data_IF_455251433878
#
_entry.id   IF_455251433878
#
_cell.length_a   1.000
_cell.length_b   1.000
_cell.length_c   1.000
_cell.angle_alpha   90.00
_cell.angle_beta   90.00
_cell.angle_gamma   90.00
#
_symmetry.space_group_name_H-M   'P 1'
#
loop_
_entity.id
_entity.type
_entity.pdbx_description
1 polymer ?
#
# COMPACT_ATOMS: atom_id res chain seq x y z
N UNK A 1 -16.54 13.28 15.12
CA UNK A 1 -16.70 11.14 15.02
C UNK A 1 -15.76 10.63 15.18
N UNK A 2 -16.14 9.57 15.16
CA UNK A 2 -15.04 8.52 15.17
C UNK A 2 -14.79 7.86 13.72
N UNK A 3 -13.36 7.81 13.32
CA UNK A 3 -13.14 6.82 12.31
C UNK A 3 -13.26 5.75 12.74
N UNK A 4 -13.81 4.86 11.54
CA UNK A 4 -14.30 3.84 11.68
C UNK A 4 -13.03 2.63 10.83
N UNK A 5 -12.87 2.26 10.52
CA UNK A 5 -11.92 0.69 9.74
C UNK A 5 -13.38 0.63 8.24
N UNK A 6 -12.42 0.73 7.28
CA UNK A 6 -13.24 0.05 5.96
C UNK A 6 -13.99 -1.14 6.07
N UNK A 7 -12.45 -1.86 6.21
CA UNK A 7 -12.52 -3.34 6.32
C UNK A 7 -12.09 -4.09 7.73
N UNK A 8 -12.20 -4.96 8.08
CA UNK A 8 -11.83 -5.67 9.14
C UNK A 8 -10.04 -6.03 8.92
N UNK A 9 -9.06 -5.09 9.35
CA UNK A 9 -7.67 -5.73 9.60
C UNK A 9 -7.11 -7.21 9.68
N UNK A 10 -7.60 -7.46 10.31
CA UNK A 10 -7.15 -8.82 11.03
C UNK A 10 -7.00 -9.91 9.74
N UNK A 11 -8.38 -9.43 8.77
CA UNK A 11 -7.85 -10.43 7.09
C UNK A 11 -6.79 -10.06 6.67
N UNK A 12 -5.83 -9.35 6.73
CA UNK A 12 -4.68 -9.40 6.31
C UNK A 12 -3.43 -9.73 7.26
N UNK A 13 -3.67 -9.48 8.88
CA UNK A 13 -2.46 -10.10 9.43
C UNK A 13 -2.33 -11.74 10.03
N UNK A 14 -3.39 -12.71 8.80
CA UNK A 14 -3.21 -14.01 9.15
C UNK A 14 -1.60 -14.38 8.25
N UNK A 15 -0.94 -15.42 9.13
CA UNK A 15 0.08 -16.02 8.33
C UNK A 15 -0.23 -16.73 6.90
N UNK A 16 0.41 -16.05 6.39
CA UNK A 16 0.45 -16.87 5.17
C UNK A 16 0.55 -18.38 4.76
N UNK A 17 1.22 -19.13 5.47
CA UNK A 17 0.92 -20.77 5.72
C UNK A 17 1.79 -20.52 7.37
N UNK A 18 1.56 -22.13 7.88
CA UNK A 18 2.32 -22.14 9.03
C UNK A 18 4.14 -22.48 9.06
N UNK A 19 4.50 -22.60 8.10
CA UNK A 19 6.26 -23.31 7.65
C UNK A 19 6.44 -21.91 7.28
N UNK A 20 5.74 -20.67 6.24
CA UNK A 20 6.47 -19.67 6.26
C UNK A 20 5.18 -18.18 6.97
N UNK A 21 5.22 -17.79 7.74
CA UNK A 21 4.23 -16.97 7.75
C UNK A 21 4.54 -15.64 7.34
N UNK A 22 5.12 -15.24 6.33
CA UNK A 22 5.53 -14.41 5.83
C UNK A 22 6.00 -14.26 4.53
N UNK A 23 5.13 -16.03 4.12
CA UNK A 23 5.62 -16.09 2.56
C UNK A 23 6.74 -15.69 1.65
N UNK A 24 6.65 -15.25 0.33
CA UNK A 24 7.58 -15.59 -0.36
C UNK A 24 7.94 -14.22 -0.25
N UNK A 25 9.06 -13.72 -0.69
CA UNK A 25 9.61 -11.95 -1.66
C UNK A 25 8.72 -11.79 -3.12
N UNK A 26 8.04 -10.89 -2.75
CA UNK A 26 6.71 -10.84 -4.21
C UNK A 26 7.04 -10.44 -5.09
N UNK A 27 8.65 -9.98 -5.22
CA UNK A 27 9.76 -9.43 -6.29
C UNK A 27 10.60 -10.20 -6.81
N UNK A 28 10.34 -11.95 -5.98
CA UNK A 28 11.31 -12.84 -6.78
C UNK A 28 10.62 -13.38 -7.40
N UNK A 29 9.56 -13.60 -8.08
CA UNK A 29 8.40 -13.72 -9.24
C UNK A 29 8.56 -12.77 -10.04
N UNK A 30 9.15 -13.12 -11.32
CA UNK A 30 9.28 -12.37 -12.86
C UNK A 30 8.10 -12.73 -14.18
N UNK A 31 7.57 -13.46 -13.41
CA UNK A 31 6.55 -14.27 -15.03
C UNK A 31 6.04 -13.43 -15.22
N UNK A 32 5.35 -13.42 -16.19
CA UNK A 32 3.97 -12.41 -16.51
C UNK A 32 2.70 -12.62 -15.78
N UNK A 33 2.42 -13.79 -15.00
CA UNK A 33 1.64 -13.89 -13.78
C UNK A 33 1.97 -13.14 -12.79
N UNK A 34 3.05 -12.73 -12.47
CA UNK A 34 3.56 -11.73 -11.19
C UNK A 34 2.91 -11.09 -11.15
N UNK A 35 1.81 -11.30 -9.54
CA UNK A 35 1.02 -10.35 -8.64
C UNK A 35 1.39 -8.88 -8.31
N UNK A 36 3.21 -8.83 -8.24
CA UNK A 36 3.72 -7.91 -7.89
C UNK A 36 3.86 -6.81 -9.19
N UNK A 37 4.28 -7.36 -10.15
CA UNK A 37 4.32 -6.94 -11.75
C UNK A 37 3.19 -5.85 -11.84
N UNK A 38 1.96 -6.70 -11.56
CA UNK A 38 0.33 -5.89 -11.97
C UNK A 38 0.10 -5.19 -11.02
N UNK A 39 0.41 -5.38 -9.50
CA UNK A 39 0.10 -3.99 -9.07
C UNK A 39 0.91 -2.71 -9.11
N UNK A 40 2.02 -3.38 -9.37
CA UNK A 40 3.24 -1.82 -9.76
C UNK A 40 2.70 -1.33 -11.39
N UNK A 41 2.39 -1.68 -11.87
CA UNK A 41 1.86 -1.41 -13.20
C UNK A 41 -0.07 -0.53 -12.89
N UNK A 42 -0.41 -1.64 -12.36
CA UNK A 42 -1.76 -0.58 -11.57
C UNK A 42 -1.53 0.58 -11.02
N UNK A 43 -0.58 0.64 -9.97
CA UNK A 43 -0.21 1.87 -9.72
C UNK A 43 0.40 3.13 -10.70
N UNK A 44 1.21 2.67 -11.45
CA UNK A 44 1.39 3.10 -12.30
C UNK A 44 0.46 4.48 -13.50
N UNK A 45 -0.53 3.24 -13.65
CA UNK A 45 -1.54 3.47 -14.46
C UNK A 45 -2.56 4.35 -13.68
N UNK A 46 -2.54 4.11 -12.24
CA UNK A 46 -3.58 5.32 -10.99
C UNK A 46 -2.63 6.66 -11.09
N UNK A 47 -1.43 6.12 -10.98
CA UNK A 47 -0.64 7.79 -10.94
C UNK A 47 -0.94 8.71 -12.04
N UNK A 48 -0.50 7.70 -13.35
CA UNK A 48 -1.44 8.85 -14.78
C UNK A 48 -2.66 9.30 -14.59
N UNK A 49 -3.26 8.27 -14.38
CA UNK A 49 -4.59 8.62 -14.35
C UNK A 49 -5.23 10.10 -13.43
N UNK A 50 -4.44 10.09 -12.37
CA UNK A 50 -4.65 11.07 -11.12
C UNK A 50 -4.04 12.74 -11.38
N UNK A 51 -2.60 12.15 -12.43
CA UNK A 51 -1.98 13.34 -13.46
C UNK A 51 -2.61 13.82 -14.57
N UNK A 52 -3.37 13.31 -15.00
CA UNK A 52 -4.42 13.37 -16.37
C UNK A 52 -5.25 14.34 -15.35
N UNK A 53 -5.89 14.28 -14.75
CA UNK A 53 -6.82 14.87 -13.94
C UNK A 53 -6.45 16.28 -13.42
N UNK A 54 -5.48 16.06 -12.78
CA UNK A 54 -5.11 17.37 -12.52
C UNK A 54 -4.90 18.53 -12.76
N UNK A 55 -4.79 18.42 -14.32
CA UNK A 55 -4.55 19.18 -15.84
C UNK A 55 -5.99 19.43 -15.94
N UNK A 56 -6.87 18.61 -16.51
CA UNK A 56 -8.12 19.01 -16.90
C UNK A 56 -9.25 19.35 -15.84
N UNK A 57 -9.13 19.15 -14.63
CA UNK A 57 -9.67 19.71 -13.67
C UNK A 57 -11.40 19.77 -13.47
N UNK A 58 -11.63 18.74 -14.39
CA UNK A 58 -13.37 18.50 -14.55
C UNK A 58 -13.22 16.92 -15.05
N UNK A 59 -12.19 16.20 -14.31
CA UNK A 59 -12.87 14.81 -14.58
C UNK A 59 -12.79 14.02 -12.99
N UNK A 60 -13.55 12.92 -13.36
CA UNK A 60 -13.81 12.31 -12.16
C UNK A 60 -13.02 11.74 -11.77
N UNK A 61 -12.40 11.95 -9.90
CA UNK A 61 -11.04 11.04 -9.62
C UNK A 61 -11.03 9.50 -9.82
N UNK A 62 -9.86 9.21 -10.33
CA UNK A 62 -9.55 7.85 -10.68
C UNK A 62 -9.59 6.52 -9.47
N UNK A 63 -10.67 6.57 -9.15
CA UNK A 63 -11.10 5.78 -7.75
C UNK A 63 -11.21 4.22 -8.40
N UNK A 64 -11.35 4.25 -9.57
CA UNK A 64 -11.40 2.30 -10.13
C UNK A 64 -9.96 1.91 -10.33
N UNK A 65 -8.63 2.94 -10.32
CA UNK A 65 -7.29 2.13 -11.06
C UNK A 65 -6.47 2.75 -9.23
N UNK A 66 -7.25 3.37 -8.41
CA UNK A 66 -6.58 3.76 -7.12
C UNK A 66 -7.43 1.99 -6.39
N UNK A 67 -8.45 1.30 -6.64
CA UNK A 67 -9.21 0.76 -6.45
C UNK A 67 -8.34 -0.69 -6.27
N UNK A 68 -8.48 -0.98 -8.04
CA UNK A 68 -6.84 -1.70 -8.49
C UNK A 68 -5.89 -1.97 -7.64
N UNK A 69 -5.27 -0.87 -7.37
CA UNK A 69 -4.22 -0.69 -6.10
C UNK A 69 -4.40 -1.67 -5.32
N UNK A 70 -4.75 -1.22 -4.37
CA UNK A 70 -5.93 -1.58 -3.35
C UNK A 70 -6.23 -3.29 -3.29
N UNK A 71 -6.88 -3.43 -4.23
CA UNK A 71 -7.80 -4.96 -4.49
C UNK A 71 -6.12 -6.00 -4.61
N UNK A 72 -5.18 -5.55 -5.61
CA UNK A 72 -3.95 -6.38 -6.28
C UNK A 72 -2.80 -6.21 -4.84
N UNK A 73 -2.98 -5.32 -3.91
CA UNK A 73 -2.17 -5.34 -2.75
C UNK A 73 -2.56 -6.16 -1.97
N UNK A 74 -3.99 -6.73 -1.54
CA UNK A 74 -4.85 -7.11 -0.30
C UNK A 74 -4.36 -8.62 -0.81
N UNK A 75 -4.60 -9.05 -2.37
CA UNK A 75 -4.30 -10.55 -3.06
C UNK A 75 -2.90 -10.69 -2.52
N UNK A 76 -1.68 -9.62 -2.51
CA UNK A 76 -0.46 -10.45 -2.33
C UNK A 76 0.10 -10.73 -1.42
N UNK A 77 -1.01 -9.07 0.10
CA UNK A 77 -0.67 -9.70 1.62
C UNK A 77 -1.16 -10.14 2.27
N UNK A 78 -2.26 -11.35 1.67
CA UNK A 78 -3.12 -12.27 2.09
C UNK A 78 -2.69 -13.77 1.46
N UNK A 79 -2.29 -13.75 0.37
CA UNK A 79 -1.77 -15.09 -0.55
C UNK A 79 -0.41 -15.17 -0.99
N UNK A 80 0.81 -14.19 -0.71
CA UNK A 80 1.99 -14.38 -1.79
C UNK A 80 2.76 -13.95 -0.40
N UNK A 81 2.62 -12.57 0.36
CA UNK A 81 4.14 -12.53 1.05
C UNK A 81 3.52 -11.15 1.88
N UNK A 82 3.77 -11.25 2.91
CA UNK A 82 4.31 -10.07 3.80
C UNK A 82 5.07 -9.10 3.52
N UNK A 83 4.97 -7.85 3.08
CA UNK A 83 5.73 -6.33 2.10
C UNK A 83 5.29 -5.58 2.73
N UNK A 84 6.20 -4.84 3.37
CA UNK A 84 6.21 -3.05 3.48
C UNK A 84 6.05 -2.13 2.06
N UNK A 85 6.42 -2.73 1.18
CA UNK A 85 6.23 -1.82 -0.06
C UNK A 85 4.93 -1.69 -0.68
N UNK A 86 4.43 -3.02 -1.01
CA UNK A 86 3.05 -3.71 -1.29
C UNK A 86 2.02 -2.89 -0.09
N UNK A 87 2.74 -2.75 1.41
CA UNK A 87 1.25 -1.95 2.06
C UNK A 87 1.52 -0.57 2.24
N UNK A 88 2.82 0.23 1.39
CA UNK A 88 2.85 1.34 0.98
C UNK A 88 2.03 1.65 -0.24
N UNK A 89 1.75 0.71 -1.04
CA UNK A 89 0.74 0.80 -1.95
C UNK A 89 -0.85 1.29 -1.52
N UNK A 90 -0.50 -0.36 -0.86
CA UNK A 90 -2.36 -0.12 -0.36
C UNK A 90 -2.62 1.15 0.19
N UNK A 91 -1.63 2.06 1.24
CA UNK A 91 -2.10 3.04 2.14
C UNK A 91 -2.31 3.77 1.31
N UNK A 92 -1.17 4.23 0.17
CA UNK A 92 -1.33 5.91 -1.04
C UNK A 92 -3.08 5.49 -1.64
N UNK A 93 -3.07 4.23 -2.03
CA UNK A 93 -4.54 4.00 -2.60
C UNK A 93 -5.55 3.99 -1.95
N UNK A 94 -5.80 3.40 -0.84
CA UNK A 94 -6.64 3.96 0.24
C UNK A 94 -7.31 5.22 1.00
N UNK A 95 -6.50 5.84 1.03
CA UNK A 95 -6.19 7.29 1.17
C UNK A 95 -7.29 8.01 0.06
N UNK A 96 -6.84 7.19 -1.07
CA UNK A 96 -7.42 8.08 -2.08
C UNK A 96 -9.39 7.93 -2.30
N UNK A 97 -9.68 6.56 -2.08
CA UNK A 97 -10.90 5.72 -2.16
C UNK A 97 -11.32 5.92 -1.13
N UNK A 98 -11.18 5.93 0.10
CA UNK A 98 -11.88 5.82 1.34
C UNK A 98 -11.56 7.19 2.52
N UNK A 99 -10.60 7.83 2.05
CA UNK A 99 -9.78 9.23 2.86
C UNK A 99 -9.43 9.24 4.10
N UNK A 100 -9.30 9.55 5.12
CA UNK A 100 -9.25 9.45 6.39
C UNK A 100 -9.71 7.76 6.97
N UNK A 101 -10.77 7.62 6.33
CA UNK A 101 -11.37 5.87 6.82
C UNK A 101 -9.98 5.14 6.11
N UNK A 102 -10.05 4.99 4.97
CA UNK A 102 -9.00 4.48 4.60
C UNK A 102 -7.66 4.12 4.75
N UNK A 103 -6.78 5.45 5.31
CA UNK A 103 -5.72 5.69 5.67
C UNK A 103 -5.75 4.98 7.37
N UNK A 104 -6.90 5.21 8.18
CA UNK A 104 -7.01 4.78 9.12
C UNK A 104 -6.74 2.98 9.33
N UNK A 105 -7.67 2.65 8.55
CA UNK A 105 -7.88 0.70 8.12
C UNK A 105 -6.45 0.31 7.71
N UNK A 106 -5.58 1.31 6.84
CA UNK A 106 -3.75 0.59 6.42
C UNK A 106 -3.18 0.90 7.06
N UNK A 107 -3.25 1.89 7.94
CA UNK A 107 -2.26 1.89 9.26
C UNK A 107 -2.83 1.11 10.13
N UNK A 108 -3.83 0.79 10.62
CA UNK A 108 -3.93 -0.04 11.56
C UNK A 108 -3.71 -1.94 10.77
N UNK A 109 -3.80 -2.42 9.53
CA UNK A 109 -2.75 -3.22 9.26
C UNK A 109 -1.69 -3.31 8.76
N UNK A 110 -0.63 -1.74 8.72
CA UNK A 110 0.65 -1.52 8.47
C UNK A 110 1.09 -1.81 10.14
N UNK A 111 0.56 -0.99 11.09
CA UNK A 111 0.70 -1.67 12.84
C UNK A 111 0.71 -3.08 13.10
N UNK A 112 -0.67 -3.86 13.06
CA UNK A 112 -0.30 -5.12 12.79
C UNK A 112 0.78 -6.01 12.00
N UNK A 113 0.79 -5.75 10.49
CA UNK A 113 2.14 -6.44 10.02
C UNK A 113 3.53 -5.89 10.72
N UNK A 114 3.99 -5.20 10.53
CA UNK A 114 5.12 -4.78 11.70
C UNK A 114 4.98 -5.44 13.30
N UNK A 115 4.44 -5.39 13.89
CA UNK A 115 4.04 -5.72 15.24
C UNK A 115 3.81 -7.18 15.09
N UNK A 116 4.21 -8.16 14.42
CA UNK A 116 3.59 -9.65 14.07
C UNK A 116 4.90 -10.07 13.66
N UNK A 117 5.28 -9.78 12.20
CA UNK A 117 5.80 -10.29 11.13
C UNK A 117 7.24 -9.68 10.84
N UNK A 118 7.89 -8.60 11.84
CA UNK A 118 9.26 -7.97 11.51
C UNK A 118 10.01 -9.06 11.13
N UNK A 119 10.50 -9.66 12.01
CA UNK A 119 11.60 -10.37 11.31
C UNK A 119 11.72 -11.22 9.98
N UNK A 120 10.31 -11.86 9.89
CA UNK A 120 10.31 -12.43 8.10
C UNK A 120 9.63 -11.38 7.31
N UNK A 121 9.27 -10.09 7.74
CA UNK A 121 8.70 -9.53 7.20
C UNK A 121 9.47 -8.68 5.82
N UNK A 122 8.76 -8.70 4.06
CA UNK A 122 9.84 -8.15 2.83
C UNK A 122 9.47 -6.93 3.27
N UNK A 123 10.83 -6.13 2.32
CA UNK A 123 11.89 -6.71 2.18
C UNK A 123 12.31 -6.96 3.14
N UNK A 124 13.48 -8.18 3.32
CA UNK A 124 14.38 -8.79 4.34
C UNK A 124 15.27 -7.70 4.57
N UNK A 125 15.95 -7.07 5.70
CA UNK A 125 17.46 -6.42 6.41
C UNK A 125 18.66 -6.97 4.97
N UNK A 126 19.57 -6.10 5.02
CA UNK A 126 20.24 -6.03 3.72
C UNK A 126 21.59 -5.70 4.43
N UNK A 127 22.58 -5.47 3.44
CA UNK A 127 24.23 -5.11 3.92
C UNK A 127 24.01 -3.72 4.66
N UNK A 128 23.31 -2.92 4.44
CA UNK A 128 23.15 -1.62 4.66
C UNK A 128 21.48 -1.49 6.01
N UNK A 129 20.90 -2.99 6.68
CA UNK A 129 20.37 -3.41 7.81
C UNK A 129 18.57 -3.03 7.12
N UNK A 130 18.10 -1.92 7.96
CA UNK A 130 16.93 -2.01 7.73
C UNK A 130 16.47 -0.64 7.17
N UNK A 131 17.17 -0.31 5.80
CA UNK A 131 17.31 0.96 5.30
C UNK A 131 16.61 0.34 3.91
N UNK A 132 16.61 -0.77 3.29
CA UNK A 132 16.00 -0.68 2.16
C UNK A 132 14.15 -1.34 2.45
N UNK A 133 13.89 -2.04 3.94
CA UNK A 133 12.63 -2.63 4.51
C UNK A 133 12.44 -1.54 4.83
N UNK A 134 12.49 -0.12 5.14
CA UNK A 134 11.97 1.18 5.38
C UNK A 134 11.49 2.00 4.80
N UNK A 135 12.51 1.79 3.55
CA UNK A 135 12.42 2.88 2.54
C UNK A 135 10.65 3.42 2.06
N UNK A 136 10.25 1.59 1.93
CA UNK A 136 9.05 2.28 1.23
C UNK A 136 7.99 3.23 2.24
N UNK A 137 7.91 3.21 3.55
CA UNK A 137 7.13 3.86 4.58
C UNK A 137 7.63 4.92 4.76
N UNK A 138 8.83 5.51 4.57
CA UNK A 138 9.93 6.42 4.62
C UNK A 138 9.29 7.38 3.03
N UNK A 139 9.09 6.90 1.82
CA UNK A 139 8.79 7.32 0.83
C UNK A 139 7.06 8.01 0.98
N UNK A 140 6.50 7.19 1.84
CA UNK A 140 5.10 7.90 2.05
C UNK A 140 5.05 9.34 2.64
N UNK A 141 6.42 9.84 3.46
CA UNK A 141 6.64 11.06 3.79
C UNK A 141 7.34 11.71 3.15
N UNK A 142 8.66 11.33 2.37
CA UNK A 142 9.31 11.98 1.55
C UNK A 142 10.51 11.92 2.25
N UNK A 143 12.01 11.66 1.31
CA UNK A 143 13.11 12.03 1.62
C UNK A 143 13.69 13.28 1.26
N UNK A 144 13.62 13.38 -0.54
CA UNK A 144 14.12 14.50 -0.83
C UNK A 144 13.25 15.97 -1.62
N UNK A 145 11.61 15.21 -1.24
CA UNK A 145 10.56 15.88 -1.81
C UNK A 145 9.07 15.74 -1.33
N UNK A 146 8.56 15.70 -1.76
CA UNK A 146 7.05 15.51 -0.93
C UNK A 146 6.41 13.55 -1.82
N UNK A 147 6.37 13.11 -0.31
CA UNK A 147 5.68 11.71 -0.48
C UNK A 147 4.84 11.06 -0.78
N UNK A 148 4.29 10.53 -0.66
CA UNK A 148 3.27 10.32 -1.96
C UNK A 148 1.81 10.21 -1.05
N UNK A 149 2.26 10.21 0.53
CA UNK A 149 0.75 10.28 1.40
C UNK A 149 0.62 12.18 1.25
N UNK A 150 1.38 12.40 1.11
CA UNK A 150 1.57 14.30 0.95
C UNK A 150 -0.04 14.57 0.32
N UNK A 151 0.28 14.51 -1.07
CA UNK A 151 -0.81 15.32 -1.85
C UNK A 151 -1.95 14.74 -1.54
N UNK A 152 -2.43 13.33 -1.95
CA UNK A 152 -4.12 12.82 -1.47
C UNK A 152 -4.42 13.23 -0.23
N UNK A 153 -3.61 13.44 0.85
CA UNK A 153 -3.87 14.52 2.12
C UNK A 153 -4.56 15.70 2.35
N UNK A 154 -3.81 16.25 1.42
CA UNK A 154 -4.41 17.45 0.62
C UNK A 154 -5.16 18.16 0.06
N UNK A 155 -5.65 16.93 -0.51
CA UNK A 155 -7.14 16.87 -1.25
C UNK A 155 -8.12 16.38 -0.62
N UNK A 156 -8.18 16.06 0.69
CA UNK A 156 -9.28 15.14 1.49
C UNK A 156 -9.69 16.55 1.70
N UNK A 157 -11.12 16.44 1.91
CA UNK A 157 -12.01 17.98 2.71
C UNK A 157 -11.84 17.71 4.31
N UNK A 158 -11.53 18.97 4.96
CA UNK A 158 -11.24 19.46 6.15
C UNK A 158 -12.61 19.51 6.58
N UNK A 159 -13.81 19.65 6.06
CA UNK A 159 -15.07 19.43 6.65
C UNK A 159 -15.85 18.70 6.25
N UNK A 160 -16.60 17.92 6.93
CA UNK A 160 -18.37 17.06 6.29
C UNK A 160 -19.37 18.01 5.30
#
# INVERSE_FOLDING_TARGET
>A
MAIATTFDPEVLLQPISEEAPCGTDPRADISVTSRYLRVKDARAMARRAERANDVDNDGAPPLQEWGDVVDLSGEILSLEGKDLEVMAWMIEGMVRIDGYSGLYTALKVAEGLVATFWEGIHPLPDEDGNEARLAPFIGLNGVDGQGTLIQPLRKLPITA
#
